data_IF_751869834269
#
_entry.id   IF_751869834269
#
_cell.length_a   1.000
_cell.length_b   1.000
_cell.length_c   1.000
_cell.angle_alpha   90.00
_cell.angle_beta   90.00
_cell.angle_gamma   90.00
#
_symmetry.space_group_name_H-M   'P 1'
#
loop_
_entity.id
_entity.type
_entity.pdbx_description
1 polymer ?
#
# COMPACT_ATOMS: atom_id res chain seq x y z
N UNK A 1 -16.75 8.41 6.34
CA UNK A 1 -17.18 8.46 5.34
C UNK A 1 -15.89 8.70 5.15
N UNK A 2 -14.88 9.32 5.16
CA UNK A 2 -13.36 8.55 4.20
C UNK A 2 -12.67 7.49 4.97
N UNK A 3 -12.89 7.25 5.86
CA UNK A 3 -11.96 6.11 6.88
C UNK A 3 -12.46 4.69 6.07
N UNK A 4 -13.93 4.60 5.90
CA UNK A 4 -14.36 3.39 5.66
C UNK A 4 -14.32 3.10 3.94
N UNK A 5 -13.80 4.32 3.22
CA UNK A 5 -13.33 3.95 1.35
C UNK A 5 -11.83 3.02 2.00
N UNK A 6 -10.43 3.41 2.21
CA UNK A 6 -9.50 3.01 2.62
C UNK A 6 -9.91 1.47 2.92
N UNK A 7 -10.52 0.99 3.93
CA UNK A 7 -10.80 0.04 4.48
C UNK A 7 -10.61 -0.99 2.85
N UNK A 8 -11.77 -0.39 1.78
CA UNK A 8 -12.04 -1.48 0.68
C UNK A 8 -10.23 -1.70 -0.19
N UNK A 9 -9.50 -0.67 -0.12
CA UNK A 9 -8.08 -0.85 -0.26
C UNK A 9 -7.09 -2.35 0.40
N UNK A 10 -7.83 -2.44 1.64
CA UNK A 10 -7.35 -3.28 2.28
C UNK A 10 -8.05 -4.70 1.77
N UNK A 11 -9.28 -4.90 1.43
CA UNK A 11 -9.94 -5.52 0.94
C UNK A 11 -9.37 -6.43 0.03
N UNK A 12 -9.16 -5.41 -1.17
CA UNK A 12 -8.49 -5.71 -2.51
C UNK A 12 -6.90 -6.77 -2.15
N UNK A 13 -6.20 -5.98 -1.67
CA UNK A 13 -4.99 -6.63 -0.74
C UNK A 13 -5.55 -8.13 -0.56
N UNK A 14 -6.43 -8.77 0.11
CA UNK A 14 -6.80 -10.10 0.32
C UNK A 14 -7.46 -10.81 -0.91
N UNK A 15 -7.79 -10.53 -2.47
CA UNK A 15 -8.10 -10.87 -3.21
C UNK A 15 -6.73 -12.07 -4.46
N UNK A 16 -7.26 -12.83 -5.00
CA UNK A 16 -6.34 -13.47 -5.45
C UNK A 16 -5.81 -12.54 -6.69
N UNK A 17 -7.19 -12.01 -7.05
CA UNK A 17 -6.03 -10.92 -8.81
C UNK A 17 -5.35 -10.21 -8.06
N UNK A 18 -5.52 -9.42 -7.16
CA UNK A 18 -4.66 -8.10 -7.03
C UNK A 18 -3.39 -9.27 -6.05
N UNK A 19 -3.21 -10.10 -5.93
CA UNK A 19 -2.01 -10.77 -5.37
C UNK A 19 -1.41 -11.41 -6.28
N UNK A 20 -1.92 -11.62 -7.39
CA UNK A 20 -1.46 -12.68 -8.64
C UNK A 20 -0.52 -11.17 -9.37
N UNK A 21 -1.44 -10.05 -9.30
CA UNK A 21 -0.55 -8.74 -10.26
C UNK A 21 0.89 -8.51 -8.93
N UNK A 22 0.91 -8.65 -7.94
CA UNK A 22 1.48 -8.21 -7.14
C UNK A 22 3.27 -9.23 -6.90
N UNK A 23 2.84 -10.50 -7.55
CA UNK A 23 3.54 -11.05 -7.53
C UNK A 23 4.62 -10.82 -8.83
N UNK A 24 5.89 -10.91 -8.71
CA UNK A 24 6.52 -10.46 -10.14
C UNK A 24 7.03 -12.26 -11.34
N UNK A 25 6.91 -12.95 -10.27
CA UNK A 25 6.82 -14.32 -10.57
C UNK A 25 5.90 -15.04 -9.53
N UNK A 26 5.32 -16.41 -9.92
CA UNK A 26 3.92 -17.21 -9.41
C UNK A 26 4.47 -17.59 -8.53
N UNK A 27 5.65 -18.40 -8.45
CA UNK A 27 5.75 -18.84 -7.33
C UNK A 27 6.14 -17.56 -5.94
N UNK A 28 5.86 -16.57 -5.97
CA UNK A 28 6.36 -15.41 -4.96
C UNK A 28 5.17 -15.86 -3.93
N UNK A 29 5.36 -15.10 -2.91
CA UNK A 29 3.73 -14.71 -1.61
C UNK A 29 3.23 -16.16 -1.63
N UNK A 30 3.46 -17.01 -2.09
CA UNK A 30 3.16 -18.65 -1.91
C UNK A 30 2.96 -18.91 -0.57
N UNK A 31 4.47 -18.78 0.04
CA UNK A 31 4.60 -19.47 1.75
C UNK A 31 4.08 -18.74 2.99
N UNK A 32 3.58 -19.51 3.66
CA UNK A 32 3.16 -18.70 5.01
C UNK A 32 4.26 -18.52 5.92
N UNK A 33 4.73 -17.43 6.08
CA UNK A 33 5.98 -16.78 6.95
C UNK A 33 5.14 -15.98 7.97
N UNK A 34 6.18 -15.81 8.91
CA UNK A 34 5.79 -14.53 9.97
C UNK A 34 5.50 -12.98 9.27
N UNK A 35 5.66 -12.62 8.37
CA UNK A 35 5.15 -11.75 8.01
C UNK A 35 4.19 -12.59 6.59
N UNK A 36 3.01 -12.50 6.16
CA UNK A 36 2.30 -12.42 5.17
C UNK A 36 2.66 -11.56 4.08
N UNK A 37 1.95 -12.01 3.20
CA UNK A 37 1.83 -10.95 1.93
C UNK A 37 0.70 -9.93 1.91
N UNK A 38 0.00 -10.14 3.02
CA UNK A 38 -1.10 -9.12 3.32
C UNK A 38 -0.29 -8.43 4.53
N UNK A 39 0.22 -8.50 5.56
CA UNK A 39 0.88 -7.62 6.81
C UNK A 39 1.76 -7.29 5.58
N UNK A 40 2.38 -7.76 4.90
CA UNK A 40 3.62 -6.83 3.84
C UNK A 40 3.18 -5.78 3.35
N UNK A 41 2.14 -6.25 2.45
CA UNK A 41 1.17 -5.10 1.77
C UNK A 41 0.77 -3.77 2.83
N UNK A 42 -0.07 -4.03 3.72
CA UNK A 42 -0.45 -2.84 4.87
C UNK A 42 1.07 -2.44 5.05
N UNK A 43 1.95 -3.05 5.82
CA UNK A 43 3.14 -2.25 6.26
C UNK A 43 3.61 -1.21 5.34
N UNK A 44 3.58 -1.57 4.00
CA UNK A 44 4.19 -0.72 2.89
C UNK A 44 3.11 0.38 2.73
N UNK A 45 1.69 0.59 2.67
CA UNK A 45 0.63 1.29 2.63
C UNK A 45 0.52 2.36 3.62
N UNK A 46 0.66 1.45 5.17
CA UNK A 46 0.79 2.35 6.35
C UNK A 46 2.02 2.77 6.38
N UNK A 47 3.14 3.23 6.45
CA UNK A 47 4.52 3.93 6.60
C UNK A 47 4.32 5.00 7.51
N UNK A 48 4.63 5.40 8.51
CA UNK A 48 4.78 6.76 9.55
C UNK A 48 6.35 7.42 9.07
N UNK A 49 6.89 7.15 8.37
CA UNK A 49 8.03 8.05 8.11
C UNK A 49 9.26 7.74 9.10
N UNK A 50 9.13 6.06 9.52
CA UNK A 50 10.07 5.70 10.99
C UNK A 50 11.47 4.98 10.54
N UNK A 51 12.04 4.58 10.70
CA UNK A 51 13.11 3.61 10.16
C UNK A 51 12.47 2.35 10.01
N UNK A 52 13.12 1.52 9.07
CA UNK A 52 12.13 0.08 8.76
C UNK A 52 11.91 -0.73 9.94
N UNK A 53 12.76 -0.99 10.97
CA UNK A 53 12.80 -1.83 12.24
C UNK A 53 11.89 -1.24 12.90
N UNK A 54 11.67 -0.18 13.46
CA UNK A 54 10.57 0.86 13.97
C UNK A 54 9.04 0.45 13.71
N UNK A 55 8.95 0.28 11.98
CA UNK A 55 7.76 0.42 11.38
C UNK A 55 7.58 -1.08 11.54
N UNK A 56 7.85 -1.95 11.56
CA UNK A 56 8.19 -3.51 11.81
C UNK A 56 7.49 -3.73 12.80
N UNK A 57 8.34 -3.37 14.07
CA UNK A 57 8.46 -3.47 15.42
C UNK A 57 6.69 -2.98 15.89
N UNK A 58 6.02 -1.82 15.49
CA UNK A 58 5.22 -1.01 16.05
C UNK A 58 3.96 -2.14 15.12
N UNK A 59 4.14 -2.27 13.70
CA UNK A 59 3.17 -3.00 12.94
C UNK A 59 2.59 -4.08 13.91
N UNK A 60 3.55 -5.17 13.75
CA UNK A 60 3.42 -6.54 15.18
C UNK A 60 2.79 -6.03 16.50
N UNK A 61 3.59 -5.01 16.91
CA UNK A 61 3.16 -4.78 18.45
C UNK A 61 1.63 -4.71 18.21
N UNK A 62 1.04 -3.63 17.17
CA UNK A 62 -0.41 -3.42 17.23
C UNK A 62 -1.83 -4.20 16.84
N UNK A 63 -0.81 -5.03 16.41
CA UNK A 63 -1.66 -6.55 15.99
C UNK A 63 -1.70 -7.59 17.15
N UNK A 64 -0.62 -7.45 18.21
CA UNK A 64 -0.56 -8.70 18.91
C UNK A 64 0.30 -9.75 19.12
N UNK A 65 1.41 -9.38 17.95
CA UNK A 65 2.02 -10.60 17.71
C UNK A 65 3.65 -9.84 17.92
N UNK A 66 3.84 -9.33 18.95
CA UNK A 66 5.36 -8.99 19.86
C UNK A 66 6.26 -9.94 19.04
N UNK A 67 6.26 -11.22 19.25
CA UNK A 67 6.96 -12.80 18.87
C UNK A 67 7.17 -12.78 17.68
N UNK A 68 6.51 -11.72 16.41
CA UNK A 68 6.84 -12.16 15.06
C UNK A 68 7.87 -10.33 15.10
N UNK A 69 9.31 -10.95 14.92
CA UNK A 69 10.55 -10.64 14.41
C UNK A 69 10.61 -10.56 13.16
N UNK A 70 10.51 -9.63 12.29
CA UNK A 70 11.26 -9.48 10.99
C UNK A 70 12.30 -8.35 10.96
N UNK A 71 13.57 -8.85 10.47
CA UNK A 71 14.75 -8.23 10.15
C UNK A 71 14.52 -7.15 8.86
N UNK A 72 14.90 -6.61 9.13
CA UNK A 72 15.40 -5.36 7.80
C UNK A 72 15.25 -6.14 6.81
N UNK A 73 16.55 -7.04 6.48
CA UNK A 73 16.83 -7.43 5.47
C UNK A 73 15.70 -8.45 5.35
N UNK A 74 15.25 -9.15 5.61
CA UNK A 74 13.94 -10.32 5.31
C UNK A 74 12.99 -9.25 4.24
N UNK A 75 12.55 -7.98 5.30
CA UNK A 75 11.67 -7.00 4.34
C UNK A 75 12.03 -6.94 3.16
N UNK A 76 13.20 -6.32 3.30
CA UNK A 76 13.96 -5.73 1.97
C UNK A 76 13.68 -6.84 0.81
N UNK A 77 14.28 -8.43 1.55
CA UNK A 77 13.84 -9.37 0.15
C UNK A 77 12.81 -9.60 -0.34
N UNK A 78 11.53 -9.51 0.67
CA UNK A 78 10.48 -9.42 0.40
C UNK A 78 10.15 -8.51 -1.00
N UNK A 79 10.19 -7.39 -0.87
CA UNK A 79 10.24 -6.23 -1.76
C UNK A 79 10.71 -6.08 -2.91
N UNK A 80 11.89 -6.83 -3.00
CA UNK A 80 12.17 -7.39 -4.67
C UNK A 80 12.06 -8.00 -4.85
N UNK A 81 10.36 -8.78 -4.63
CA UNK A 81 10.08 -9.45 -5.30
C UNK A 81 8.48 -9.12 -5.60
N UNK A 82 7.91 -7.90 -4.83
CA UNK A 82 6.96 -6.90 -4.96
C UNK A 82 6.97 -6.41 -7.16
N UNK A 83 6.01 -7.34 -7.51
CA UNK A 83 5.45 -6.28 -8.61
C UNK A 83 5.28 -5.04 -8.52
N UNK A 84 5.51 -3.36 -8.81
CA UNK A 84 5.54 -2.43 -8.32
C UNK A 84 3.79 -2.08 -9.15
N UNK A 85 2.78 -2.65 -10.08
CA UNK A 85 2.12 -2.25 -10.91
C UNK A 85 0.65 -2.81 -9.71
N UNK A 86 1.17 -3.22 -9.09
CA UNK A 86 0.05 -3.90 -7.82
C UNK A 86 -0.42 -2.24 -7.42
N UNK A 87 0.43 -1.30 -6.74
CA UNK A 87 -0.15 -0.17 -6.46
C UNK A 87 -0.96 0.66 -7.42
N UNK A 88 -0.62 0.71 -9.01
CA UNK A 88 -1.19 0.75 -9.94
C UNK A 88 -2.62 0.64 -9.64
N UNK A 89 -2.72 -1.04 -9.95
CA UNK A 89 -4.09 -1.85 -9.82
C UNK A 89 -5.10 -1.28 -8.68
N UNK A 90 -4.16 -1.11 -7.41
CA UNK A 90 -5.15 -0.71 -6.25
C UNK A 90 -5.63 0.77 -6.26
N UNK A 91 -4.68 1.62 -6.85
CA UNK A 91 -5.14 3.07 -7.24
C UNK A 91 -6.29 3.16 -8.24
N UNK A 92 -6.17 2.69 -9.32
CA UNK A 92 -7.36 2.44 -10.45
C UNK A 92 -8.74 1.73 -9.92
N UNK A 93 -8.92 0.98 -9.23
CA UNK A 93 -9.80 -0.18 -8.27
C UNK A 93 -10.02 0.91 -7.09
N UNK A 94 -9.36 1.67 -6.37
CA UNK A 94 -9.90 2.74 -5.40
C UNK A 94 -10.36 3.89 -6.23
N UNK A 95 -9.96 4.31 -7.41
CA UNK A 95 -10.43 5.54 -7.98
C UNK A 95 -11.62 5.49 -8.66
N UNK A 96 -11.89 4.47 -9.55
CA UNK A 96 -13.07 3.74 -10.16
C UNK A 96 -13.98 3.73 -9.21
N UNK A 97 -13.85 3.14 -7.67
CA UNK A 97 -14.86 3.04 -6.48
C UNK A 97 -15.82 5.11 -6.55
N UNK A 98 -14.17 5.67 -6.49
CA UNK A 98 -14.95 6.60 -6.11
C UNK A 98 -16.12 7.66 -7.25
N UNK A 99 -15.31 7.06 -8.14
CA UNK A 99 -16.46 7.81 -9.83
C UNK A 99 -17.91 7.03 -10.12
N UNK A 100 -17.85 5.99 -9.25
CA UNK A 100 -18.89 5.04 -9.30
C UNK A 100 -19.95 5.10 -7.75
N UNK A 101 -19.19 6.09 -6.87
CA UNK A 101 -20.47 6.57 -5.65
C UNK A 101 -20.92 7.31 -6.39
N UNK A 102 -22.23 7.16 -6.11
CA UNK A 102 -23.53 7.89 -6.49
C UNK A 102 -23.86 9.19 -5.24
N UNK A 103 -23.47 8.73 -4.08
CA UNK A 103 -23.83 9.33 -2.89
C UNK A 103 -22.67 10.66 -3.00
N UNK A 104 -21.55 10.97 -3.52
CA UNK A 104 -21.02 12.18 -4.13
C UNK A 104 -21.73 12.72 -4.77
N UNK A 105 -21.88 14.66 -3.80
CA UNK A 105 -22.13 15.35 -4.69
C UNK A 105 -21.50 16.11 -5.42
N UNK A 106 -21.90 16.42 -6.53
CA UNK A 106 -20.93 16.95 -8.20
C UNK A 106 -21.43 18.72 -7.83
N UNK A 107 -20.49 19.01 -8.51
CA UNK A 107 -20.81 20.68 -8.54
C UNK A 107 -20.67 20.56 -10.39
N UNK A 108 -21.86 21.37 -10.47
CA UNK A 108 -21.36 21.25 -12.27
C UNK A 108 -21.03 19.88 -13.07
N UNK A 109 -21.81 18.47 -12.71
CA UNK A 109 -20.67 17.75 -13.05
C UNK A 109 -19.52 17.24 -12.49
N UNK A 110 -18.96 18.03 -11.53
CA UNK A 110 -17.38 17.79 -11.28
C UNK A 110 -17.66 17.28 -9.73
N UNK A 111 -16.41 16.14 -8.94
CA UNK A 111 -16.22 16.60 -8.03
C UNK A 111 -15.34 17.59 -7.94
N UNK A 112 -15.60 18.07 -6.77
CA UNK A 112 -14.73 18.80 -6.48
C UNK A 112 -14.15 19.04 -4.68
N UNK A 113 -12.69 18.67 -5.23
CA UNK A 113 -11.87 18.44 -3.57
C UNK A 113 -10.84 19.69 -3.40
N UNK A 114 -10.66 19.81 -2.25
CA UNK A 114 -9.98 20.49 -1.89
C UNK A 114 -8.54 19.71 -1.23
N UNK A 115 -7.47 20.11 -2.03
CA UNK A 115 -6.29 19.06 -1.64
C UNK A 115 -5.48 20.37 -1.28
N UNK A 116 -4.56 20.05 -0.01
CA UNK A 116 -3.96 20.72 0.53
C UNK A 116 -2.23 20.24 0.34
N UNK A 117 -1.71 21.21 -0.23
CA UNK A 117 -0.44 20.52 -1.37
C UNK A 117 0.96 20.11 0.26
N UNK A 118 0.84 19.32 -0.12
CA UNK A 118 2.53 19.03 0.40
C UNK A 118 3.08 18.77 -0.03
N UNK A 119 4.30 19.55 0.08
CA UNK A 119 5.78 19.36 -0.37
C UNK A 119 6.72 18.47 -0.53
N UNK A 120 6.84 17.32 -1.42
CA UNK A 120 7.35 15.79 -1.38
C UNK A 120 8.92 16.24 -2.04
N UNK A 121 10.26 15.92 -1.48
CA UNK A 121 11.06 16.20 -1.95
C UNK A 121 11.60 14.91 -3.14
N UNK A 122 11.96 15.43 -4.07
CA UNK A 122 12.02 13.74 -5.25
C UNK A 122 13.45 13.62 -5.37
N UNK A 123 13.96 12.93 -5.39
CA UNK A 123 15.70 12.27 -5.39
C UNK A 123 15.70 12.63 -6.80
N UNK A 124 17.28 13.45 -6.15
CA UNK A 124 17.93 14.39 -6.94
C UNK A 124 18.91 13.24 -7.75
N UNK A 125 18.22 12.73 -9.50
CA UNK A 125 18.72 12.13 -10.31
C UNK A 125 19.30 13.23 -11.26
N UNK A 126 20.05 12.84 -11.87
CA UNK A 126 20.45 13.15 -13.34
C UNK A 126 19.43 13.83 -14.28
N UNK A 127 18.59 13.30 -14.24
CA UNK A 127 17.58 13.32 -15.52
C UNK A 127 16.51 14.17 -14.99
N UNK A 128 17.01 14.69 -13.73
CA UNK A 128 15.86 15.32 -12.56
C UNK A 128 16.45 16.75 -12.30
N UNK A 129 17.72 17.40 -13.39
CA UNK A 129 18.47 18.44 -12.75
C UNK A 129 18.55 19.06 -13.48
N UNK A 130 18.15 20.37 -14.16
CA UNK A 130 18.31 21.16 -15.18
C UNK A 130 19.90 21.54 -15.54
#
# INVERSE_FOLDING_TARGET
MGYDRIRTVFKDIKTPDIKNIARITSNKFTRNRKMSYEDFMLVLLSRRGTTTTMELNNFFKEQDRRENIVSKQAFSKQRCNLNPGVFIALNNNYVARIYQDKTIVKHKGYIITAIDGSAIEIPNTKGLQE
#
